data_IF_987307850400
#
_entry.id   IF_987307850400
#
_cell.length_a   1.000
_cell.length_b   1.000
_cell.length_c   1.000
_cell.angle_alpha   90.00
_cell.angle_beta   90.00
_cell.angle_gamma   90.00
#
_symmetry.space_group_name_H-M   'P 1'
#
loop_
_entity.id
_entity.type
_entity.pdbx_description
1 polymer ?
#
# COMPACT_ATOMS: atom_id res chain seq x y z
N UNK A 1 -12.12 -16.78 -18.54
CA UNK A 1 -11.70 -15.47 -17.46
C UNK A 1 -10.82 -16.03 -16.76
N UNK A 2 -9.53 -15.31 -16.91
CA UNK A 2 -8.15 -15.69 -16.54
C UNK A 2 -8.33 -16.03 -15.12
N UNK A 3 -7.61 -16.92 -14.87
CA UNK A 3 -7.50 -17.63 -13.27
C UNK A 3 -7.08 -16.07 -11.99
N UNK A 4 -6.22 -15.47 -12.84
CA UNK A 4 -5.55 -13.83 -12.62
C UNK A 4 -7.00 -12.94 -11.89
N UNK A 5 -7.82 -12.76 -12.78
CA UNK A 5 -9.24 -11.78 -12.54
C UNK A 5 -9.91 -12.63 -11.76
N UNK A 6 -10.15 -13.83 -11.71
CA UNK A 6 -10.54 -14.64 -10.00
C UNK A 6 -9.86 -13.76 -8.86
N UNK A 7 -8.91 -14.25 -8.86
CA UNK A 7 -7.97 -13.99 -7.74
C UNK A 7 -8.25 -12.32 -7.09
N UNK A 8 -7.95 -11.87 -8.49
CA UNK A 8 -7.94 -10.35 -8.05
C UNK A 8 -9.24 -9.50 -7.33
N UNK A 9 -10.23 -10.56 -7.98
CA UNK A 9 -11.83 -9.83 -7.15
C UNK A 9 -12.48 -10.74 -6.47
N UNK A 10 -11.76 -11.53 -5.41
CA UNK A 10 -11.84 -12.06 -4.39
C UNK A 10 -11.93 -10.75 -3.42
N UNK A 11 -13.56 -11.10 -2.85
CA UNK A 11 -13.76 -10.01 -1.44
C UNK A 11 -14.61 -8.60 -2.64
N UNK A 12 -14.30 -8.54 -3.40
CA UNK A 12 -14.69 -7.33 -4.14
C UNK A 12 -16.71 -7.39 -4.44
N UNK A 13 -17.13 -6.26 -3.97
CA UNK A 13 -18.66 -6.06 -4.31
C UNK A 13 -18.63 -5.54 -5.49
N UNK A 14 -19.89 -5.46 -5.87
CA UNK A 14 -20.63 -4.29 -7.14
C UNK A 14 -20.36 -2.54 -6.16
N UNK A 15 -20.56 -2.67 -5.28
CA UNK A 15 -20.73 -1.42 -4.37
C UNK A 15 -19.66 -0.95 -3.81
N UNK A 16 -18.33 -1.46 -4.67
CA UNK A 16 -16.93 -1.00 -3.84
C UNK A 16 -16.35 0.10 -4.64
N UNK A 17 -16.26 1.09 -3.97
CA UNK A 17 -15.94 2.50 -3.98
C UNK A 17 -14.70 2.36 -5.08
N UNK A 18 -13.72 2.96 -6.30
CA UNK A 18 -12.92 2.42 -6.82
C UNK A 18 -11.62 2.89 -6.18
N UNK A 19 -11.19 3.38 -5.50
CA UNK A 19 -10.02 3.83 -4.11
C UNK A 19 -10.03 2.24 -3.37
N UNK A 20 -10.93 0.98 -3.01
CA UNK A 20 -11.14 -0.12 -1.88
C UNK A 20 -10.60 -0.95 -3.14
N UNK A 21 -11.42 -0.54 -4.27
CA UNK A 21 -10.94 -1.77 -5.53
C UNK A 21 -9.61 -2.13 -5.78
N UNK A 22 -8.75 -0.99 -5.68
CA UNK A 22 -7.57 -0.90 -5.80
C UNK A 22 -6.32 -1.56 -4.92
N UNK A 23 -6.91 -1.44 -3.67
CA UNK A 23 -6.21 -1.69 -2.46
C UNK A 23 -6.74 -2.98 -2.54
N UNK A 24 -7.96 -3.70 -2.68
CA UNK A 24 -8.22 -5.26 -2.79
C UNK A 24 -7.71 -5.76 -3.42
N UNK A 25 -7.42 -5.75 -4.69
CA UNK A 25 -6.66 -6.16 -5.59
C UNK A 25 -5.02 -6.06 -5.22
N UNK A 26 -4.39 -5.31 -4.63
CA UNK A 26 -2.96 -5.36 -3.79
C UNK A 26 -2.97 -6.10 -2.85
N UNK A 27 -4.06 -6.12 -2.13
CA UNK A 27 -4.30 -7.25 -0.68
C UNK A 27 -3.72 -8.72 -1.55
N UNK A 28 -4.78 -8.92 -2.34
CA UNK A 28 -4.99 -10.32 -2.99
C UNK A 28 -3.64 -10.69 -3.62
N UNK A 29 -3.19 -9.59 -4.47
CA UNK A 29 -1.85 -9.84 -5.16
C UNK A 29 -0.93 -10.52 -4.44
N UNK A 30 -0.30 -9.45 -3.54
CA UNK A 30 0.45 -9.75 -2.44
C UNK A 30 0.67 -10.47 -1.49
N UNK A 31 -0.97 -11.25 -1.12
CA UNK A 31 -0.56 -12.82 -0.15
C UNK A 31 -1.12 -14.21 -1.48
N UNK A 32 -1.07 -13.78 -2.76
CA UNK A 32 -0.67 -14.94 -3.64
C UNK A 32 0.43 -14.96 -3.73
N UNK A 33 1.22 -13.87 -4.62
CA UNK A 33 2.66 -13.89 -4.56
C UNK A 33 3.30 -14.17 -3.28
N UNK A 34 3.00 -13.63 -2.09
CA UNK A 34 3.89 -14.31 -0.98
C UNK A 34 3.68 -15.99 -0.88
N UNK A 35 1.98 -16.26 -0.81
CA UNK A 35 2.39 -17.78 -0.31
C UNK A 35 2.85 -18.56 -1.74
N UNK A 36 3.04 -18.36 -3.02
CA UNK A 36 3.77 -18.71 -4.10
C UNK A 36 5.16 -18.86 -3.70
N UNK A 37 5.61 -17.39 -3.45
CA UNK A 37 6.98 -17.27 -2.95
C UNK A 37 7.37 -17.98 -1.66
N UNK A 38 6.85 -18.43 -0.55
CA UNK A 38 6.91 -19.09 0.17
C UNK A 38 6.97 -20.45 -0.19
N UNK A 39 6.35 -21.06 -0.86
CA UNK A 39 6.21 -22.56 -1.50
C UNK A 39 7.36 -22.62 -2.27
N UNK A 40 7.63 -21.43 -3.27
CA UNK A 40 9.18 -21.87 -4.04
C UNK A 40 10.29 -21.63 -3.63
N UNK A 41 10.46 -21.41 -2.19
CA UNK A 41 11.42 -21.44 -1.93
C UNK A 41 11.84 -23.02 -1.10
N UNK A 42 10.85 -24.30 -0.77
CA UNK A 42 11.03 -25.51 -0.24
C UNK A 42 11.77 -26.46 -0.86
N UNK A 43 11.97 -26.01 -2.65
CA UNK A 43 12.65 -27.30 -3.02
C UNK A 43 14.21 -26.77 -2.92
N UNK A 44 14.48 -24.96 -2.94
CA UNK A 44 15.61 -24.41 -2.37
C UNK A 44 16.54 -25.12 -0.99
N UNK A 45 15.31 -25.18 0.01
CA UNK A 45 15.73 -25.58 1.24
C UNK A 45 15.99 -27.10 1.19
N UNK A 46 15.94 -27.84 0.32
CA UNK A 46 16.31 -29.53 0.01
C UNK A 46 17.88 -28.87 -0.56
N UNK A 47 18.10 -27.94 -1.47
CA UNK A 47 19.24 -27.79 -2.04
C UNK A 47 20.29 -27.50 -1.38
N UNK A 48 19.74 -26.37 0.09
CA UNK A 48 20.89 -25.66 0.88
C UNK A 48 20.78 -26.65 2.16
N UNK A 49 20.45 -28.22 2.51
CA UNK A 49 20.56 -28.82 3.42
C UNK A 49 19.64 -28.49 4.66
N UNK A 50 18.93 -27.33 4.53
CA UNK A 50 17.87 -26.56 5.44
C UNK A 50 16.83 -27.56 6.28
N UNK A 51 16.95 -28.58 6.55
CA UNK A 51 16.13 -30.09 6.26
C UNK A 51 14.92 -29.51 7.66
N UNK A 52 15.65 -29.09 8.81
CA UNK A 52 15.00 -28.87 10.23
C UNK A 52 13.77 -27.92 9.68
N UNK A 53 14.44 -26.32 8.70
CA UNK A 53 13.10 -25.72 8.55
C UNK A 53 11.81 -26.06 7.31
N UNK A 54 12.03 -26.65 6.49
CA UNK A 54 11.44 -27.29 5.76
C UNK A 54 9.48 -27.34 6.41
N UNK A 55 9.32 -28.29 7.24
CA UNK A 55 8.03 -28.39 7.60
C UNK A 55 7.04 -26.95 8.52
N UNK A 56 8.47 -26.11 8.67
CA UNK A 56 7.88 -24.67 9.12
C UNK A 56 7.96 -23.77 8.40
N UNK A 57 8.32 -23.90 7.36
CA UNK A 57 8.43 -23.27 5.73
C UNK A 57 6.80 -23.66 4.91
N UNK A 58 6.85 -25.13 5.20
CA UNK A 58 5.50 -25.20 4.82
C UNK A 58 4.13 -25.10 5.40
N UNK A 59 4.18 -25.05 6.35
CA UNK A 59 3.25 -24.36 7.26
C UNK A 59 3.02 -23.13 7.06
N UNK A 60 4.12 -21.96 7.33
CA UNK A 60 3.91 -20.98 6.68
C UNK A 60 3.17 -20.69 5.66
N UNK A 61 3.53 -21.13 4.45
CA UNK A 61 3.18 -21.02 2.79
C UNK A 61 1.41 -21.31 3.24
N UNK A 62 1.19 -22.58 4.02
CA UNK A 62 -0.18 -22.59 4.11
C UNK A 62 -0.95 -21.69 5.14
N UNK A 63 -0.38 -20.83 6.58
CA UNK A 63 -0.95 -20.03 6.68
C UNK A 63 -1.02 -18.62 5.97
N UNK A 64 0.16 -18.35 5.09
CA UNK A 64 0.01 -17.12 3.79
C UNK A 64 -0.93 -17.55 2.84
N UNK A 65 -1.56 -18.82 2.82
CA UNK A 65 -3.09 -19.28 1.27
C UNK A 65 -4.12 -18.77 2.57
N UNK A 66 -4.45 -19.22 3.61
CA UNK A 66 -5.55 -18.88 4.78
C UNK A 66 -5.63 -16.70 4.73
N UNK A 67 -4.72 -16.49 4.92
CA UNK A 67 -5.06 -14.77 4.14
C UNK A 67 -6.14 -14.56 2.76
N UNK A 68 -6.23 -15.60 1.85
CA UNK A 68 -7.16 -15.10 1.00
C UNK A 68 -8.21 -15.85 1.16
N UNK A 69 -8.56 -16.33 2.68
CA UNK A 69 -9.66 -16.96 3.13
C UNK A 69 -10.16 -15.49 3.55
N UNK A 70 -9.36 -14.82 4.35
CA UNK A 70 -9.74 -13.39 5.19
C UNK A 70 -9.91 -12.52 4.44
N UNK A 71 -9.51 -12.60 3.21
CA UNK A 71 -9.85 -11.42 1.68
C UNK A 71 -10.68 -11.69 1.22
N UNK A 72 -11.50 -13.30 1.79
CA UNK A 72 -12.76 -13.19 1.05
C UNK A 72 -13.91 -13.15 1.96
N UNK A 73 -13.54 -13.36 3.45
CA UNK A 73 -14.79 -12.22 4.15
C UNK A 73 -14.45 -10.82 4.22
N UNK A 74 -13.92 -10.28 3.72
CA UNK A 74 -13.69 -8.50 3.50
C UNK A 74 -13.30 -8.15 4.79
N UNK A 75 -12.12 -8.97 5.35
CA UNK A 75 -11.46 -8.64 7.07
C UNK A 75 -9.83 -8.37 5.95
N UNK A 76 -9.76 -7.33 5.33
CA UNK A 76 -8.61 -6.78 4.50
C UNK A 76 -7.72 -6.23 5.62
N UNK A 77 -7.69 -5.76 6.90
CA UNK A 77 -7.21 -5.61 7.27
C UNK A 77 -6.17 -6.53 8.64
N UNK A 78 -7.09 -7.32 8.67
CA UNK A 78 -6.58 -8.78 9.73
C UNK A 78 -6.34 -9.79 8.77
N UNK A 79 -6.15 -9.47 7.48
CA UNK A 79 -5.98 -10.38 6.34
C UNK A 79 -4.37 -9.88 6.37
N UNK A 80 -4.16 -8.68 6.13
CA UNK A 80 -2.32 -7.88 6.32
C UNK A 80 -2.08 -8.25 7.79
N UNK A 81 -2.56 -7.80 8.74
CA UNK A 81 -1.74 -8.31 9.97
C UNK A 81 -1.21 -9.67 10.09
N UNK A 82 -2.40 -10.93 9.76
CA UNK A 82 -1.93 -12.16 9.89
C UNK A 82 -0.91 -12.36 9.01
N UNK A 83 -1.30 -11.98 7.54
CA UNK A 83 0.01 -12.26 7.04
C UNK A 83 1.91 -11.86 7.23
N UNK A 84 1.43 -10.40 7.85
CA UNK A 84 2.58 -10.02 8.50
C UNK A 84 3.27 -10.64 9.69
N UNK A 85 2.46 -11.03 10.28
CA UNK A 85 2.56 -11.72 11.71
C UNK A 85 2.98 -13.56 11.53
N UNK A 86 2.23 -13.91 10.18
CA UNK A 86 2.93 -15.45 9.87
C UNK A 86 3.97 -15.12 9.37
N UNK A 87 4.87 -14.37 8.64
CA UNK A 87 5.65 -13.74 7.67
C UNK A 87 6.70 -13.24 8.91
N UNK A 88 6.57 -12.67 9.81
CA UNK A 88 7.66 -12.17 11.06
C UNK A 88 7.78 -13.82 11.24
N UNK A 89 7.09 -14.51 11.93
CA UNK A 89 7.87 -15.36 12.43
C UNK A 89 8.09 -16.44 12.00
N UNK A 90 7.83 -16.95 10.44
CA UNK A 90 8.69 -17.60 9.90
C UNK A 90 9.77 -17.00 9.37
N UNK A 91 10.50 -15.64 9.31
CA UNK A 91 11.35 -15.35 9.18
C UNK A 91 12.25 -15.48 10.70
N UNK A 92 11.91 -15.21 11.78
CA UNK A 92 12.49 -15.21 13.38
C UNK A 92 13.00 -16.72 13.14
N UNK A 93 11.88 -17.85 13.24
CA UNK A 93 12.32 -19.49 13.42
C UNK A 93 13.32 -19.53 12.75
N UNK A 94 13.89 -18.91 11.35
CA UNK A 94 14.54 -19.71 9.97
C UNK A 94 16.11 -19.18 10.79
N UNK A 95 15.78 -17.80 10.85
CA UNK A 95 16.62 -16.98 12.10
C UNK A 95 17.74 -17.56 13.18
N UNK A 96 16.97 -18.24 13.88
CA UNK A 96 16.72 -19.27 15.12
C UNK A 96 17.79 -20.51 14.47
N UNK A 97 17.58 -20.98 13.54
CA UNK A 97 17.58 -22.48 13.27
C UNK A 97 18.58 -22.53 12.65
N UNK A 98 18.94 -21.56 11.62
CA UNK A 98 20.38 -21.45 10.46
C UNK A 98 20.95 -20.02 10.91
N UNK A 99 21.49 -19.74 11.48
CA UNK A 99 22.91 -18.56 11.62
C UNK A 99 23.64 -18.04 10.87
N UNK A 100 23.71 -16.59 10.67
CA UNK A 100 24.62 -16.47 9.44
C UNK A 100 23.76 -16.13 8.02
N UNK A 101 22.81 -16.84 7.60
CA UNK A 101 21.87 -16.96 6.58
C UNK A 101 21.64 -14.92 6.40
N UNK A 102 21.24 -14.13 6.98
CA UNK A 102 20.77 -12.99 6.52
C UNK A 102 19.43 -12.37 6.62
N UNK A 103 19.03 -13.67 6.99
CA UNK A 103 17.22 -14.07 6.61
C UNK A 103 16.63 -12.69 7.16
N UNK A 104 16.92 -12.18 8.66
CA UNK A 104 16.57 -11.19 9.10
C UNK A 104 16.42 -9.49 8.77
N UNK A 105 17.15 -9.78 7.36
CA UNK A 105 17.28 -8.48 6.24
C UNK A 105 15.66 -8.60 5.68
N UNK A 106 15.01 -9.44 5.09
CA UNK A 106 14.31 -9.55 5.04
C UNK A 106 12.59 -8.86 6.01
N UNK A 107 13.13 -8.28 7.38
CA UNK A 107 12.13 -7.47 7.70
C UNK A 107 12.34 -6.10 7.07
N UNK A 108 13.20 -5.32 6.73
CA UNK A 108 13.15 -4.56 6.01
C UNK A 108 11.65 -4.26 4.70
N UNK A 109 11.85 -4.82 3.58
CA UNK A 109 10.82 -4.83 2.74
C UNK A 109 9.48 -5.49 3.21
N UNK A 110 9.49 -5.90 4.44
CA UNK A 110 7.94 -6.74 5.34
C UNK A 110 7.47 -5.19 5.79
N UNK A 111 8.55 -4.18 6.49
CA UNK A 111 7.87 -3.19 6.93
C UNK A 111 7.35 -1.86 6.20
N UNK A 112 7.85 -2.13 4.69
CA UNK A 112 7.53 -1.01 3.34
C UNK A 112 6.18 -1.76 3.38
N UNK A 113 5.73 -3.07 3.30
CA UNK A 113 4.74 -3.70 2.40
C UNK A 113 3.43 -2.87 3.03
N UNK A 114 3.21 -2.76 4.31
CA UNK A 114 2.13 -2.40 4.94
C UNK A 114 1.79 -0.88 4.43
N UNK A 115 2.55 0.27 3.95
CA UNK A 115 2.71 1.23 3.54
C UNK A 115 1.18 1.37 2.61
N UNK A 116 1.65 0.07 1.16
CA UNK A 116 1.12 0.39 0.00
C UNK A 116 -0.03 -0.17 0.07
N UNK A 117 -0.81 -1.19 1.53
CA UNK A 117 -1.98 -2.00 1.11
C UNK A 117 -2.69 -1.52 2.35
N UNK A 118 -2.06 -0.75 3.63
CA UNK A 118 -3.22 -0.43 4.58
C UNK A 118 -3.15 1.14 4.38
N UNK A 119 -4.94 1.37 4.70
CA UNK A 119 -5.13 2.73 5.15
C UNK A 119 -5.02 2.96 6.49
N UNK A 120 -5.24 2.27 7.40
CA UNK A 120 -4.92 2.74 9.03
C UNK A 120 -3.83 3.10 9.51
N UNK A 121 -3.69 4.23 9.63
CA UNK A 121 -2.22 4.39 10.02
C UNK A 121 -1.53 3.94 11.48
N UNK A 122 -2.51 3.93 11.92
CA UNK A 122 -2.45 3.22 13.77
C UNK A 122 -1.59 1.70 13.07
N UNK A 123 -2.38 1.29 12.38
CA UNK A 123 -2.08 -0.12 12.06
C UNK A 123 -0.83 -0.60 11.14
N UNK A 124 -0.50 0.82 10.28
CA UNK A 124 1.07 1.30 9.60
C UNK A 124 2.39 1.03 10.43
N UNK A 125 2.02 1.71 11.67
CA UNK A 125 3.22 2.29 12.84
C UNK A 125 3.07 0.96 13.61
N UNK A 126 1.80 -0.13 14.11
CA UNK A 126 1.91 -0.54 14.74
C UNK A 126 2.87 -1.85 13.90
N UNK A 127 3.03 -2.18 12.92
CA UNK A 127 3.55 -3.42 11.90
C UNK A 127 4.56 -3.27 11.51
N UNK A 128 5.08 -1.47 11.63
CA UNK A 128 6.66 -1.48 11.79
C UNK A 128 7.26 -1.49 12.88
N UNK A 129 6.66 -0.96 13.78
CA UNK A 129 7.44 -1.19 15.46
C UNK A 129 7.47 -2.52 15.55
N UNK A 130 6.20 -3.51 15.21
CA UNK A 130 5.92 -4.88 15.25
C UNK A 130 7.74 -5.67 14.49
N UNK A 131 7.94 -5.35 13.09
CA UNK A 131 9.08 -5.31 12.39
C UNK A 131 10.59 -5.17 12.90
N UNK A 132 10.54 -3.85 14.17
CA UNK A 132 11.30 -3.31 14.37
C UNK A 132 11.74 -4.20 15.55
N UNK A 133 10.86 -4.51 16.15
CA UNK A 133 10.93 -5.24 17.26
C UNK A 133 11.67 -7.10 17.27
N UNK A 134 10.77 -7.46 16.03
CA UNK A 134 10.94 -9.00 15.42
C UNK A 134 12.44 -8.92 15.46
N UNK A 135 13.28 -7.81 14.66
CA UNK A 135 14.39 -7.85 13.80
C UNK A 135 15.13 -7.79 15.06
N UNK A 136 15.40 -7.22 16.34
CA UNK A 136 16.04 -7.09 17.17
C UNK A 136 15.84 -8.21 18.68
N UNK A 137 14.63 -8.81 18.59
CA UNK A 137 14.53 -10.21 19.12
C UNK A 137 14.75 -11.08 18.58
N UNK A 138 14.74 -11.39 17.41
CA UNK A 138 15.62 -12.16 16.02
C UNK A 138 16.90 -12.32 16.61
N UNK A 139 17.75 -11.32 16.51
CA UNK A 139 19.29 -10.81 16.69
C UNK A 139 19.56 -11.54 18.19
N UNK A 140 18.74 -11.10 19.05
CA UNK A 140 19.17 -11.04 20.94
C UNK A 140 19.10 -13.02 20.49
N UNK A 141 17.95 -13.31 20.43
CA UNK A 141 17.38 -14.20 20.29
C UNK A 141 18.72 -15.54 19.86
N UNK A 142 18.70 -15.23 17.99
CA UNK A 142 19.99 -15.62 17.74
C UNK A 142 21.77 -15.94 18.53
N UNK A 143 21.41 -14.73 19.24
CA UNK A 143 23.31 -15.03 20.22
C UNK A 143 22.70 -15.68 21.14
N UNK A 144 21.82 -16.28 21.58
CA UNK A 144 21.49 -17.10 23.01
C UNK A 144 21.64 -18.30 22.80
N UNK A 145 20.42 -18.58 21.94
CA UNK A 145 20.24 -20.00 21.43
C UNK A 145 21.26 -20.78 20.13
N UNK A 146 21.55 -22.12 20.80
CA UNK A 146 22.16 -22.82 19.89
C UNK A 146 21.57 -22.94 18.59
N UNK A 147 22.85 -23.35 17.42
CA UNK A 147 22.50 -23.36 16.32
C UNK A 147 21.87 -24.88 15.78
N UNK A 148 21.13 -24.76 15.35
CA UNK A 148 20.00 -26.18 14.96
C UNK A 148 20.54 -27.28 13.98
N UNK A 149 21.05 -26.10 12.73
CA UNK A 149 21.32 -26.93 11.48
C UNK A 149 22.76 -26.30 11.15
N UNK A 150 23.90 -27.33 10.67
CA UNK A 150 25.24 -26.47 10.36
C UNK A 150 24.74 -26.58 8.75
N UNK A 151 25.23 -25.27 8.44
CA UNK A 151 25.34 -25.15 6.84
C UNK A 151 26.63 -25.24 6.39
N UNK A 152 27.22 -25.79 5.25
CA UNK A 152 28.37 -25.71 4.97
C UNK A 152 28.76 -24.21 4.50
N UNK A 153 29.72 -24.00 5.25
CA UNK A 153 30.45 -22.26 4.82
C UNK A 153 30.32 -21.75 3.40
N UNK A 154 30.21 -22.60 2.18
CA UNK A 154 30.18 -22.61 0.54
C UNK A 154 28.90 -21.84 0.54
N UNK A 155 27.85 -22.34 1.26
CA UNK A 155 26.70 -22.12 1.25
C UNK A 155 26.21 -21.37 1.88
N UNK A 156 26.73 -21.09 3.55
CA UNK A 156 26.05 -20.22 3.99
C UNK A 156 26.42 -18.98 3.77
N UNK A 157 27.45 -18.71 2.69
CA UNK A 157 27.77 -17.28 1.75
C UNK A 157 27.07 -16.89 0.76
N UNK A 158 27.07 -17.98 -0.12
CA UNK A 158 26.17 -18.07 -1.08
C UNK A 158 24.42 -17.06 -0.55
N UNK A 159 23.87 -17.98 0.54
CA UNK A 159 23.05 -17.78 0.71
C UNK A 159 22.57 -16.37 1.20
N UNK A 160 23.45 -16.00 2.02
CA UNK A 160 23.95 -14.32 2.65
C UNK A 160 23.67 -13.37 1.49
N UNK A 161 24.59 -13.86 0.28
CA UNK A 161 24.93 -13.01 -0.75
C UNK A 161 23.53 -12.68 -1.45
N UNK A 162 22.98 -14.09 -1.96
CA UNK A 162 21.62 -13.81 -2.15
C UNK A 162 20.22 -13.06 -1.33
N UNK A 163 20.46 -13.82 -0.26
CA UNK A 163 19.16 -12.49 0.45
C UNK A 163 19.39 -11.25 0.53
N UNK A 164 20.83 -10.87 0.80
CA UNK A 164 21.03 -9.48 0.00
C UNK A 164 20.90 -8.53 -0.98
N UNK A 165 21.19 -9.49 -1.77
CA UNK A 165 20.52 -9.10 -3.43
C UNK A 165 19.29 -9.00 -3.63
N UNK A 166 18.22 -10.04 -2.78
CA UNK A 166 17.23 -9.68 -3.00
C UNK A 166 16.49 -8.51 -2.15
N UNK A 167 16.45 -8.61 -0.75
CA UNK A 167 16.56 -7.58 -0.04
C UNK A 167 16.73 -6.10 -0.56
N UNK A 168 17.88 -5.54 -1.23
CA UNK A 168 18.01 -4.51 -2.06
C UNK A 168 17.32 -4.49 -3.05
N UNK A 169 17.22 -5.40 -4.06
CA UNK A 169 16.29 -5.31 -5.05
C UNK A 169 15.00 -5.22 -4.85
N UNK A 170 14.69 -5.61 -4.09
CA UNK A 170 12.95 -5.32 -3.72
C UNK A 170 12.90 -4.12 -2.78
N UNK A 171 13.63 -3.45 -2.50
CA UNK A 171 13.85 -2.17 -1.57
C UNK A 171 13.77 -1.02 -3.14
N UNK A 172 14.66 -1.48 -3.51
CA UNK A 172 14.82 -0.32 -4.99
C UNK A 172 13.88 -0.44 -5.48
N UNK A 173 13.08 -1.76 -6.23
CA UNK A 173 11.85 -1.99 -6.96
C UNK A 173 10.35 -1.01 -5.83
N UNK A 174 10.62 -1.46 -5.11
CA UNK A 174 9.48 -1.05 -4.45
C UNK A 174 9.27 0.59 -3.70
N UNK A 175 10.54 1.10 -3.34
CA UNK A 175 10.69 2.73 -3.58
C UNK A 175 10.92 3.65 -5.25
N UNK A 176 11.46 3.07 -5.98
CA UNK A 176 11.15 3.39 -7.18
C UNK A 176 9.63 3.40 -7.74
N UNK A 177 8.88 2.31 -7.59
CA UNK A 177 7.30 2.17 -7.43
C UNK A 177 6.36 3.35 -6.99
N UNK A 178 7.06 3.57 -5.57
CA UNK A 178 6.29 4.56 -4.89
C UNK A 178 6.76 5.95 -5.41
N UNK A 179 7.39 6.19 -5.76
CA UNK A 179 7.97 7.38 -6.32
C UNK A 179 7.03 8.21 -7.30
N UNK A 180 7.39 6.85 -8.62
CA UNK A 180 6.31 7.08 -9.39
C UNK A 180 5.26 7.00 -9.33
N UNK A 181 4.58 6.19 -8.91
CA UNK A 181 3.02 6.63 -8.29
C UNK A 181 2.94 8.03 -7.64
N UNK A 182 3.65 8.70 -6.90
CA UNK A 182 3.44 9.66 -5.79
C UNK A 182 3.57 10.74 -7.03
N UNK A 183 4.24 10.89 -7.80
CA UNK A 183 5.25 11.52 -9.09
C UNK A 183 3.35 12.29 -9.79
N UNK A 184 2.39 10.98 -10.15
CA UNK A 184 1.25 10.58 -11.11
C UNK A 184 -0.20 11.48 -10.11
N UNK A 185 0.41 10.80 -8.61
CA UNK A 185 -0.73 11.83 -8.10
C UNK A 185 -0.47 13.32 -7.90
N UNK A 186 0.15 13.72 -7.97
CA UNK A 186 1.02 15.43 -7.52
C UNK A 186 0.54 15.97 -8.56
N UNK A 187 0.94 15.23 -10.08
CA UNK A 187 0.26 15.91 -11.50
C UNK A 187 -0.85 15.92 -11.14
N UNK A 188 -1.77 14.74 -10.74
CA UNK A 188 -3.45 15.27 -11.17
C UNK A 188 -3.96 16.17 -10.16
N UNK A 189 -3.43 16.07 -8.73
CA UNK A 189 -3.72 16.93 -7.92
C UNK A 189 -3.38 18.34 -8.69
N UNK A 190 -2.00 18.92 -9.22
CA UNK A 190 -1.84 20.51 -9.49
C UNK A 190 -2.73 20.43 -10.99
N UNK A 191 -3.46 19.25 -11.50
CA UNK A 191 -4.08 19.54 -13.16
C UNK A 191 -5.84 19.79 -12.53
N UNK A 192 -5.82 18.39 -11.57
CA UNK A 192 -7.28 19.22 -10.58
C UNK A 192 -7.27 20.43 -10.15
N UNK A 193 -6.49 21.23 -9.52
CA UNK A 193 -5.95 22.29 -9.05
C UNK A 193 -6.63 23.27 -10.29
N UNK A 194 -5.67 23.44 -11.13
CA UNK A 194 -5.46 23.93 -12.16
C UNK A 194 -7.15 24.18 -12.90
N UNK A 195 -7.59 23.00 -13.23
CA UNK A 195 -9.30 23.23 -13.35
C UNK A 195 -10.39 23.81 -12.29
N UNK A 196 -10.17 23.49 -11.11
CA UNK A 196 -10.57 24.10 -10.23
C UNK A 196 -10.60 25.54 -10.09
N UNK A 197 -9.62 26.03 -10.40
CA UNK A 197 -9.12 27.85 -10.48
C UNK A 197 -9.63 28.22 -11.60
N UNK A 198 -9.72 27.75 -12.98
CA UNK A 198 -10.07 28.05 -14.09
C UNK A 198 -12.11 28.20 -14.34
N UNK A 199 -12.48 27.32 -13.53
CA UNK A 199 -13.69 27.38 -13.22
C UNK A 199 -13.95 28.52 -12.03
N UNK A 200 -13.21 28.81 -11.05
CA UNK A 200 -13.67 29.61 -10.08
C UNK A 200 -13.65 31.43 -10.97
N UNK A 201 -12.42 31.34 -11.91
CA UNK A 201 -12.70 32.52 -12.45
C UNK A 201 -13.43 32.70 -13.74
N UNK A 202 -13.88 31.87 -14.42
CA UNK A 202 -15.40 31.62 -15.38
C UNK A 202 -16.59 32.13 -14.97
N UNK A 203 -16.54 31.60 -13.84
CA UNK A 203 -17.78 32.17 -12.35
C UNK A 203 -17.39 33.78 -12.08
N UNK A 204 -16.23 33.71 -11.16
CA UNK A 204 -16.36 35.20 -11.32
C UNK A 204 -16.40 36.08 -12.29
N UNK A 205 -15.97 35.70 -13.86
CA UNK A 205 -16.30 36.56 -15.01
C UNK A 205 -17.67 36.90 -15.30
N UNK A 206 -18.60 35.52 -15.21
CA UNK A 206 -20.35 35.50 -15.46
C UNK A 206 -20.69 36.41 -14.09
N UNK A 207 -20.46 36.41 -12.70
CA UNK A 207 -21.48 36.84 -11.70
C UNK A 207 -20.81 38.59 -12.43
N UNK A 208 -19.38 38.89 -12.70
CA UNK A 208 -19.34 40.52 -13.24
C UNK A 208 -20.27 40.52 -14.23
N UNK A 209 -20.04 39.99 -14.92
CA UNK A 209 -21.32 39.98 -16.05
C UNK A 209 -22.61 40.39 -16.43
N UNK A 210 -22.73 39.23 -15.14
CA UNK A 210 -24.45 39.32 -14.93
C UNK A 210 -24.69 40.45 -14.16
N UNK A 211 -24.02 41.54 -13.10
CA UNK A 211 -23.87 42.21 -12.57
C UNK A 211 -23.59 43.72 -13.83
N UNK A 212 -22.98 43.75 -14.51
CA UNK A 212 -22.67 44.72 -15.74
C UNK A 212 -24.22 44.60 -16.32
N UNK A 213 -24.78 43.44 -16.70
CA UNK A 213 -26.01 43.43 -17.18
C UNK A 213 -27.43 44.36 -16.47
N UNK A 214 -27.09 43.84 -15.15
CA UNK A 214 -28.19 44.53 -14.08
C UNK A 214 -27.84 45.92 -13.95
N UNK A 215 -26.70 46.50 -14.02
CA UNK A 215 -26.44 48.23 -14.17
C UNK A 215 -27.03 48.63 -15.17
N UNK A 216 -26.81 48.20 -16.33
CA UNK A 216 -27.61 48.72 -17.69
C UNK A 216 -28.93 48.62 -17.44
N UNK A 217 -29.50 47.74 -17.17
CA UNK A 217 -30.83 47.59 -17.21
C UNK A 217 -32.10 48.23 -16.23
N UNK A 218 -30.81 48.73 -14.83
CA UNK A 218 -31.64 49.49 -14.06
C UNK A 218 -31.53 51.38 -14.66
N UNK A 219 -32.33 51.43 -14.72
CA UNK A 219 -32.47 53.09 -15.67
C UNK A 219 -31.99 53.64 -14.03
N UNK A 220 -31.31 54.75 -14.56
CA UNK A 220 -30.56 55.46 -13.34
C UNK A 220 -31.83 55.96 -12.11
N UNK A 221 -31.69 55.71 -11.42
CA UNK A 221 -32.99 56.44 -10.12
C UNK A 221 -33.19 57.57 -10.14
N UNK A 222 -32.06 58.39 -10.45
CA UNK A 222 -32.14 60.09 -10.72
C UNK A 222 -33.02 60.11 -12.24
N UNK A 223 -32.65 59.25 -13.05
CA UNK A 223 -33.44 59.60 -14.25
C UNK A 223 -34.95 59.43 -13.99
N UNK A 224 -35.06 57.96 -13.14
CA UNK A 224 -36.76 57.95 -12.79
C UNK A 224 -37.45 58.72 -12.00
N UNK A 225 -36.93 59.30 -11.03
CA UNK A 225 -36.64 60.51 -10.32
C UNK A 225 -37.17 61.81 -11.06
N UNK A 226 -36.47 62.60 -11.92
CA UNK A 226 -36.63 63.09 -12.81
C UNK A 226 -38.33 63.43 -13.42
N UNK A 227 -38.26 61.73 -14.19
CA UNK A 227 -39.23 61.80 -14.87
C UNK A 227 -40.72 61.65 -13.81
N UNK A 228 -40.69 61.38 -13.13
CA UNK A 228 -41.58 60.74 -11.73
C UNK A 228 -41.90 62.44 -11.59
N UNK A 229 -40.92 63.32 -10.96
CA UNK A 229 -41.14 65.11 -10.79
C UNK A 229 -41.87 65.73 -12.28
N UNK A 230 -40.94 65.51 -13.46
CA UNK A 230 -41.80 66.23 -14.21
C UNK A 230 -43.62 65.56 -14.73
N UNK A 231 -43.89 64.77 -13.90
CA UNK A 231 -45.39 64.04 -14.63
C UNK A 231 -46.12 64.35 -13.24
N UNK A 232 -45.27 64.45 -12.07
CA UNK A 232 -45.76 65.16 -11.35
C UNK A 232 -46.88 66.64 -11.04
N UNK A 233 -45.67 67.84 -11.91
CA UNK A 233 -45.70 69.12 -11.91
C UNK A 233 -46.67 69.26 -13.17
N UNK A 234 -46.79 68.25 -14.25
CA UNK A 234 -47.87 68.21 -14.84
C UNK A 234 -49.23 68.13 -14.95
N UNK A 235 -49.93 67.79 -13.73
CA UNK A 235 -50.86 68.02 -13.47
C UNK A 235 -51.31 69.00 -12.26
#
# INVERSE_FOLDING_TARGET
MSFWKKIKNIGVTENTAAEALRRIHLINQTSLMTTVFTFAFVPLMFFFEMKYYIPFQIAAGLLCSFCLFLSYKKAFNSAVLFLSLTLSANLCYCAICYHGTGVQYFFCPLAIVPFATVRNSTLIRFLIVWCIVSFFVTTWLSAILPVKGIIAEPFLTLTYCIVLFVVLATLLITTFNLKVANDKYEKNIIHQKKLVEEKQKEILDSIHYAKRIQRTLITNEKYIERKLKELKNKN
#
